data_IF_216201539899
#
_entry.id   IF_216201539899
#
_cell.length_a   1.000
_cell.length_b   1.000
_cell.length_c   1.000
_cell.angle_alpha   90.00
_cell.angle_beta   90.00
_cell.angle_gamma   90.00
#
_symmetry.space_group_name_H-M   'P 1'
#
loop_
_entity.id
_entity.type
_entity.pdbx_description
1 polymer ?
#
# COMPACT_ATOMS: atom_id res chain seq x y z
N UNK A 1 17.65 21.47 -16.98
CA UNK A 1 17.38 21.35 -15.62
C UNK A 1 17.94 20.03 -15.75
N UNK A 2 18.81 18.60 -15.32
CA UNK A 2 18.51 17.37 -15.63
C UNK A 2 17.45 16.55 -14.75
N UNK A 3 16.31 15.90 -15.16
CA UNK A 3 15.15 15.57 -14.45
C UNK A 3 15.50 14.51 -13.55
N UNK A 4 16.54 14.12 -13.49
CA UNK A 4 17.14 12.84 -12.72
C UNK A 4 16.74 12.94 -11.14
N UNK A 5 16.00 12.18 -10.42
CA UNK A 5 15.45 12.53 -8.98
C UNK A 5 16.78 11.97 -8.60
N UNK A 6 18.12 12.77 -8.00
CA UNK A 6 18.70 12.42 -7.44
C UNK A 6 18.62 12.81 -6.00
N UNK A 7 18.87 11.81 -5.01
CA UNK A 7 19.14 12.33 -3.71
C UNK A 7 20.16 13.78 -3.15
N UNK A 8 19.77 14.69 -3.11
CA UNK A 8 20.49 15.86 -2.85
C UNK A 8 21.84 15.63 -1.87
N UNK A 9 21.66 14.92 -1.02
CA UNK A 9 23.03 14.41 0.20
C UNK A 9 23.77 13.38 -0.36
N UNK A 10 24.95 14.22 -0.91
CA UNK A 10 26.12 13.23 -1.49
C UNK A 10 27.55 12.74 -0.18
N UNK A 11 27.06 12.46 0.67
CA UNK A 11 28.08 12.66 1.53
C UNK A 11 27.42 11.75 3.29
N UNK A 12 28.57 10.74 3.38
CA UNK A 12 28.67 9.91 5.17
C UNK A 12 27.93 9.62 5.70
N UNK A 13 26.74 8.77 5.08
CA UNK A 13 25.77 7.75 6.17
C UNK A 13 26.65 6.83 6.32
N UNK A 14 26.42 5.97 7.11
CA UNK A 14 27.06 4.59 7.63
C UNK A 14 27.54 3.69 6.62
N UNK A 15 28.80 2.89 6.43
CA UNK A 15 29.33 2.02 5.35
C UNK A 15 28.12 1.19 4.93
N UNK A 16 27.17 1.02 5.57
CA UNK A 16 26.16 -0.19 5.26
C UNK A 16 25.29 0.36 4.34
N UNK A 17 24.83 1.63 3.99
CA UNK A 17 23.66 2.42 3.34
C UNK A 17 24.44 2.43 1.77
N UNK A 18 23.38 1.24 1.26
CA UNK A 18 23.47 1.23 0.04
C UNK A 18 23.25 2.12 -1.19
N UNK A 19 22.23 3.25 -0.23
CA UNK A 19 21.31 4.06 -1.10
C UNK A 19 22.86 5.42 -1.38
N UNK A 20 22.58 5.40 -3.33
CA UNK A 20 23.27 6.27 -4.00
C UNK A 20 24.65 5.51 -4.00
N UNK A 21 25.12 4.41 -4.00
CA UNK A 21 26.19 3.58 -4.59
C UNK A 21 25.59 3.16 -5.99
N UNK A 22 26.74 3.35 -7.00
CA UNK A 22 26.18 2.80 -8.41
C UNK A 22 26.06 1.41 -8.30
N UNK A 23 25.28 1.20 -9.08
CA UNK A 23 24.86 -0.46 -9.09
C UNK A 23 24.83 -0.94 -10.72
N UNK A 24 24.49 -2.40 -10.86
CA UNK A 24 24.84 -3.03 -12.49
C UNK A 24 23.89 -2.30 -13.15
N UNK A 25 22.42 -2.02 -12.84
CA UNK A 25 21.75 -1.11 -13.43
C UNK A 25 22.31 0.35 -13.68
N UNK A 26 23.24 1.19 -13.01
CA UNK A 26 23.83 2.54 -13.46
C UNK A 26 24.62 2.34 -14.35
N UNK A 27 25.48 0.99 -13.89
CA UNK A 27 26.47 1.29 -15.37
C UNK A 27 26.15 0.41 -16.58
N UNK A 28 25.19 -0.60 -16.43
CA UNK A 28 24.74 -0.88 -17.80
C UNK A 28 22.91 -0.82 -17.84
N UNK A 29 22.02 0.51 -18.45
CA UNK A 29 20.94 0.50 -18.34
C UNK A 29 19.79 -0.29 -18.96
N UNK A 30 20.42 -0.31 -20.00
CA UNK A 30 19.68 -1.87 -20.60
C UNK A 30 19.86 -3.38 -20.69
N UNK A 31 20.90 -3.46 -19.57
CA UNK A 31 20.90 -5.29 -19.38
C UNK A 31 19.89 -5.37 -18.75
N UNK A 32 19.08 -6.88 -19.50
CA UNK A 32 18.01 -7.50 -18.44
C UNK A 32 18.28 -7.31 -17.08
N UNK A 33 16.80 -7.01 -16.42
CA UNK A 33 16.70 -7.26 -15.51
C UNK A 33 15.83 -8.26 -14.72
N UNK A 34 16.67 -9.58 -13.65
CA UNK A 34 15.66 -10.72 -13.38
C UNK A 34 15.33 -10.59 -12.48
N UNK A 35 15.01 -9.51 -11.57
CA UNK A 35 14.26 -9.12 -10.48
C UNK A 35 13.04 -8.82 -10.03
N UNK A 36 12.77 -8.89 -11.48
CA UNK A 36 11.10 -9.17 -11.17
C UNK A 36 10.57 -10.89 -11.13
N UNK A 37 11.36 -11.29 -11.33
CA UNK A 37 10.89 -13.10 -11.52
C UNK A 37 11.13 -13.89 -9.79
N UNK A 38 12.14 -12.60 -8.81
CA UNK A 38 12.02 -12.99 -7.58
C UNK A 38 11.70 -11.81 -6.52
N UNK A 39 10.10 -11.51 -6.88
CA UNK A 39 9.21 -10.25 -6.09
C UNK A 39 8.28 -11.46 -5.24
N UNK A 40 8.00 -10.94 -3.88
CA UNK A 40 7.40 -11.04 -3.47
C UNK A 40 7.69 -12.74 -2.64
N UNK A 41 8.90 -13.13 -2.97
CA UNK A 41 9.25 -14.13 -2.26
C UNK A 41 9.12 -14.75 -0.72
N UNK A 42 8.59 -15.63 -0.52
CA UNK A 42 7.97 -16.20 0.75
C UNK A 42 8.70 -15.92 2.56
N UNK A 43 10.47 -15.90 2.07
CA UNK A 43 11.46 -15.28 2.57
C UNK A 43 10.95 -13.92 3.13
N UNK A 44 9.67 -12.92 2.38
CA UNK A 44 9.76 -11.77 2.84
C UNK A 44 8.43 -11.66 3.61
N UNK A 45 7.77 -12.75 3.43
CA UNK A 45 6.38 -13.18 4.12
C UNK A 45 6.59 -13.30 5.84
N UNK A 46 5.94 -12.12 6.24
CA UNK A 46 5.79 -12.59 7.61
C UNK A 46 4.45 -13.25 8.19
N UNK A 47 3.68 -13.87 7.40
CA UNK A 47 2.55 -15.00 7.49
C UNK A 47 3.41 -16.62 7.87
N UNK A 48 4.25 -16.53 7.31
CA UNK A 48 4.78 -18.05 7.17
C UNK A 48 4.45 -18.88 6.13
N UNK A 49 5.10 -20.18 5.63
CA UNK A 49 4.84 -21.12 4.55
C UNK A 49 3.55 -21.87 5.13
N UNK A 50 2.71 -21.80 6.24
CA UNK A 50 1.75 -22.42 6.92
C UNK A 50 0.43 -21.73 6.63
N UNK A 51 0.25 -20.44 6.29
CA UNK A 51 -0.43 -19.53 6.57
C UNK A 51 -1.71 -19.44 4.94
N UNK A 52 -2.91 -19.78 5.38
CA UNK A 52 -3.90 -19.85 4.41
C UNK A 52 -4.78 -19.00 4.64
N UNK A 53 -4.52 -17.48 3.56
CA UNK A 53 -5.80 -16.50 3.85
C UNK A 53 -7.22 -16.63 3.88
N UNK A 54 -6.94 -17.97 3.26
CA UNK A 54 -9.02 -18.30 2.50
C UNK A 54 -9.52 -19.04 3.78
N UNK A 55 -8.54 -19.87 4.51
CA UNK A 55 -9.22 -20.41 5.38
C UNK A 55 -9.81 -19.46 6.68
N UNK A 56 -8.46 -18.91 6.51
CA UNK A 56 -8.58 -17.80 7.97
C UNK A 56 -9.93 -16.33 7.35
N UNK A 57 -9.91 -16.15 6.18
CA UNK A 57 -11.04 -15.42 5.65
C UNK A 57 -12.72 -16.32 5.90
N UNK A 58 -12.54 -17.65 5.41
CA UNK A 58 -14.17 -18.25 6.52
C UNK A 58 -14.34 -18.35 7.40
N UNK A 59 -13.28 -17.91 8.64
CA UNK A 59 -13.68 -17.89 9.91
C UNK A 59 -13.77 -16.80 10.34
N UNK A 60 -13.88 -15.28 9.58
CA UNK A 60 -14.16 -13.65 9.89
C UNK A 60 -15.99 -13.79 10.29
N UNK A 61 -16.12 -13.34 11.32
CA UNK A 61 -17.63 -12.87 11.54
C UNK A 61 -17.54 -11.31 10.67
N UNK A 62 -18.27 -12.00 9.81
CA UNK A 62 -18.71 -10.50 8.55
C UNK A 62 -19.60 -9.63 9.15
N UNK A 63 -20.49 -10.00 9.57
CA UNK A 63 -21.49 -9.19 10.79
C UNK A 63 -20.62 -8.05 11.60
N UNK A 64 -20.22 -8.58 12.65
CA UNK A 64 -19.21 -8.14 13.34
C UNK A 64 -18.23 -7.39 12.86
N UNK A 65 -17.65 -7.27 11.65
CA UNK A 65 -17.03 -6.04 10.81
C UNK A 65 -18.10 -5.32 10.22
N UNK A 66 -18.73 -5.36 9.63
CA UNK A 66 -19.15 -4.59 8.72
C UNK A 66 -20.19 -3.72 9.84
N UNK A 67 -20.88 -4.00 11.24
CA UNK A 67 -21.19 -3.23 12.08
C UNK A 67 -19.68 -2.18 12.63
N UNK A 68 -18.53 -2.85 12.59
CA UNK A 68 -17.69 -1.87 13.33
C UNK A 68 -17.09 -0.80 12.02
N UNK A 69 -17.38 -1.02 11.10
CA UNK A 69 -17.05 -0.63 9.85
C UNK A 69 -17.99 0.71 9.63
N UNK A 70 -19.44 0.27 10.27
CA UNK A 70 -20.87 1.26 9.99
C UNK A 70 -20.24 2.59 11.18
N UNK A 71 -20.25 1.82 12.67
CA UNK A 71 -19.22 2.52 13.84
C UNK A 71 -18.47 3.21 13.34
N UNK A 72 -17.48 3.16 12.60
CA UNK A 72 -16.28 3.79 12.16
C UNK A 72 -16.81 5.05 11.56
N UNK A 73 -17.57 4.93 10.45
CA UNK A 73 -18.11 6.11 8.89
C UNK A 73 -18.20 6.63 10.19
N UNK A 74 -18.95 7.01 11.18
CA UNK A 74 -19.47 8.67 11.99
C UNK A 74 -18.83 8.84 13.33
N UNK A 75 -17.62 7.98 13.55
CA UNK A 75 -16.59 8.03 14.44
C UNK A 75 -15.50 8.68 14.23
N UNK A 76 -15.83 10.18 14.64
CA UNK A 76 -14.72 11.43 13.79
C UNK A 76 -13.82 11.35 14.23
N UNK A 77 -12.41 11.45 14.35
CA UNK A 77 -11.23 11.70 14.73
C UNK A 77 -10.78 12.96 14.50
N UNK A 78 -10.00 13.49 15.74
CA UNK A 78 -9.46 15.10 15.72
C UNK A 78 -8.36 15.03 14.56
N UNK A 79 -7.87 14.50 14.43
CA UNK A 79 -6.77 14.45 13.77
C UNK A 79 -7.20 13.88 11.76
N UNK A 80 -7.95 13.96 11.80
CA UNK A 80 -8.52 14.00 10.54
C UNK A 80 -10.35 14.07 10.68
N UNK A 81 -10.74 15.14 10.71
CA UNK A 81 -12.09 14.89 11.44
C UNK A 81 -12.87 14.38 9.59
N UNK A 82 -14.57 13.94 10.01
CA UNK A 82 -15.44 13.37 9.14
C UNK A 82 -15.71 14.43 8.31
N UNK A 83 -15.76 14.50 7.45
CA UNK A 83 -17.08 15.80 6.53
C UNK A 83 -18.06 15.34 6.56
N UNK A 84 -18.75 16.24 6.91
CA UNK A 84 -20.32 16.21 7.33
C UNK A 84 -21.11 15.16 8.49
N UNK A 85 -19.38 15.00 9.64
CA UNK A 85 -19.83 13.83 10.64
C UNK A 85 -20.03 12.29 9.85
N UNK A 86 -19.37 11.92 8.47
CA UNK A 86 -19.62 10.61 8.01
C UNK A 86 -18.16 10.16 6.92
N UNK A 87 -17.07 8.98 7.36
CA UNK A 87 -16.00 8.95 6.10
C UNK A 87 -16.38 8.18 4.96
N UNK A 88 -17.65 8.02 4.70
CA UNK A 88 -18.43 7.06 3.64
C UNK A 88 -17.78 7.82 2.10
N UNK A 89 -17.89 8.96 2.62
CA UNK A 89 -17.81 9.52 0.72
C UNK A 89 -15.76 9.17 0.48
N UNK A 90 -14.94 9.24 1.63
CA UNK A 90 -14.09 9.16 1.55
C UNK A 90 -13.09 7.63 1.21
N UNK A 91 -14.26 6.75 1.67
CA UNK A 91 -13.72 5.50 1.64
C UNK A 91 -14.26 4.86 0.18
N UNK A 92 -15.78 5.28 0.17
CA UNK A 92 -15.61 5.48 -1.34
C UNK A 92 -14.16 5.72 -2.53
N UNK A 93 -14.39 7.06 -1.90
CA UNK A 93 -12.93 7.19 -2.83
C UNK A 93 -12.18 6.23 -2.97
N UNK A 94 -11.61 6.12 -1.66
CA UNK A 94 -9.92 5.12 -1.57
C UNK A 94 -10.31 3.72 -2.38
N UNK A 95 -11.39 3.54 -2.48
CA UNK A 95 -11.67 1.98 -2.91
C UNK A 95 -11.95 2.01 -4.35
N UNK A 96 -12.27 2.88 -4.93
CA UNK A 96 -12.38 3.89 -6.25
C UNK A 96 -10.82 3.82 -6.81
N UNK A 97 -10.24 4.37 -5.91
CA UNK A 97 -8.35 4.63 -6.43
C UNK A 97 -7.70 3.14 -6.51
N UNK A 98 -8.45 2.58 -5.65
CA UNK A 98 -7.56 1.27 -5.39
C UNK A 98 -7.36 0.39 -6.55
N UNK A 99 -9.26 -0.13 -6.71
CA UNK A 99 -9.27 -0.38 -8.15
C UNK A 99 -8.97 0.74 -9.86
N UNK A 100 -8.97 1.71 -9.39
CA UNK A 100 -9.06 2.24 -10.76
C UNK A 100 -7.71 2.31 -11.63
N UNK A 101 -6.50 1.49 -10.72
CA UNK A 101 -5.04 1.38 -11.36
C UNK A 101 -5.43 0.32 -12.73
N UNK A 102 -6.02 -0.34 -12.72
CA UNK A 102 -6.97 -1.23 -13.58
C UNK A 102 -6.53 -1.49 -15.04
N UNK A 103 -5.87 -2.25 -15.73
CA UNK A 103 -5.73 -2.20 -17.27
C UNK A 103 -5.70 -3.33 -17.86
N UNK A 104 -6.82 -3.63 -18.78
CA UNK A 104 -6.97 -4.77 -19.22
C UNK A 104 -5.83 -5.39 -20.46
N UNK A 105 -4.89 -4.67 -20.95
CA UNK A 105 -3.90 -4.34 -22.33
C UNK A 105 -3.15 -5.71 -21.13
N UNK A 106 -2.65 -5.28 -20.29
CA UNK A 106 -2.31 -6.69 -19.16
C UNK A 106 -2.29 -7.39 -18.60
N UNK A 107 -3.80 -6.70 -17.63
CA UNK A 107 -4.10 -7.36 -16.18
C UNK A 107 -3.51 -6.66 -15.29
N UNK A 108 -2.55 -6.01 -15.63
CA UNK A 108 -1.96 -5.39 -13.91
C UNK A 108 -2.74 -3.93 -13.66
N UNK A 109 -2.28 -3.64 -12.35
CA UNK A 109 -3.16 -2.82 -11.48
C UNK A 109 -4.22 -3.57 -10.46
N UNK A 110 -5.21 -2.32 -10.11
CA UNK A 110 -6.35 -3.50 -9.63
C UNK A 110 -5.83 -3.04 -8.00
N UNK A 111 -7.06 -3.69 -7.44
CA UNK A 111 -7.28 -3.65 -5.95
C UNK A 111 -6.59 -5.01 -5.11
N UNK A 112 -6.79 -6.04 -6.30
CA UNK A 112 -6.27 -7.43 -5.62
C UNK A 112 -5.69 -7.64 -4.95
N UNK A 113 -4.20 -6.97 -4.97
CA UNK A 113 -2.66 -7.13 -4.19
C UNK A 113 -2.71 -6.07 -3.14
N UNK A 114 -3.67 -5.50 -3.13
CA UNK A 114 -3.41 -4.02 -1.69
C UNK A 114 -2.45 -3.03 -2.26
N UNK A 115 -1.70 -2.39 -3.11
CA UNK A 115 -0.66 -2.25 -3.65
C UNK A 115 -0.94 -0.74 -3.23
N UNK A 116 -2.08 0.14 -3.22
CA UNK A 116 -2.23 1.15 -2.79
C UNK A 116 -1.57 1.54 -1.40
N UNK A 117 -1.39 0.78 -0.29
CA UNK A 117 -0.28 0.87 0.80
C UNK A 117 1.15 0.90 -0.04
N UNK A 118 1.76 0.60 -0.87
CA UNK A 118 3.01 0.94 -0.93
C UNK A 118 3.55 2.05 -2.25
N UNK A 119 4.59 2.10 -2.34
CA UNK A 119 4.99 3.04 -3.54
C UNK A 119 4.92 2.00 -4.81
N UNK A 120 4.39 3.13 -5.70
CA UNK A 120 4.70 4.32 -5.61
C UNK A 120 3.51 4.89 -5.77
N UNK A 121 2.27 3.97 -5.48
CA UNK A 121 0.59 4.08 -5.67
C UNK A 121 0.34 5.15 -4.02
N UNK A 122 1.03 4.62 -2.85
CA UNK A 122 0.56 5.90 -1.47
C UNK A 122 0.90 7.21 -1.37
N UNK A 123 1.96 7.22 -2.50
CA UNK A 123 2.32 8.78 -3.06
C UNK A 123 1.91 9.46 -4.15
N UNK A 124 1.14 8.82 -4.89
CA UNK A 124 1.03 9.13 -6.89
C UNK A 124 -0.02 10.46 -6.43
N UNK A 125 -0.01 11.46 -6.74
CA UNK A 125 -0.86 12.99 -6.32
C UNK A 125 -2.46 12.61 -6.17
N UNK A 126 -2.44 12.16 -7.00
CA UNK A 126 -3.95 11.81 -6.96
C UNK A 126 -4.84 10.97 -6.18
N UNK A 127 -3.73 10.19 -5.77
CA UNK A 127 -3.79 9.48 -4.18
C UNK A 127 -3.85 9.98 -3.07
N UNK A 128 -4.17 11.49 -3.35
CA UNK A 128 -3.42 12.59 -1.76
C UNK A 128 -4.70 12.12 -0.61
N UNK A 129 -4.08 12.89 0.78
CA UNK A 129 -4.98 12.00 2.07
C UNK A 129 -5.14 10.42 1.92
N UNK A 130 -5.38 9.63 0.99
CA UNK A 130 -5.62 7.73 0.74
C UNK A 130 -4.83 7.43 1.81
N UNK A 131 -3.24 7.85 1.93
CA UNK A 131 -2.68 7.73 3.33
C UNK A 131 -3.50 8.01 5.05
N UNK A 132 -4.22 8.64 5.00
CA UNK A 132 -5.32 8.84 5.98
C UNK A 132 -6.44 8.11 6.20
N UNK A 133 -7.09 7.91 4.87
CA UNK A 133 -8.36 6.83 5.08
C UNK A 133 -8.10 5.26 5.24
N UNK A 134 -6.66 4.64 4.88
CA UNK A 134 -5.89 3.81 5.38
C UNK A 134 -5.48 3.58 6.67
N UNK A 135 -5.40 4.84 7.50
CA UNK A 135 -5.04 4.98 8.92
C UNK A 135 -6.49 4.66 9.41
N UNK A 136 -7.29 5.39 8.86
CA UNK A 136 -8.95 5.23 9.99
C UNK A 136 -9.44 3.84 9.79
N UNK A 137 -8.94 3.20 8.98
CA UNK A 137 -9.15 1.40 8.78
C UNK A 137 -8.51 0.25 10.14
N UNK A 138 -7.31 1.43 9.98
CA UNK A 138 -6.04 0.31 10.88
C UNK A 138 -6.94 -0.14 12.01
N UNK A 139 -7.37 0.58 12.77
CA UNK A 139 -7.81 -0.24 13.99
C UNK A 139 -9.25 -1.40 14.17
N UNK A 140 -9.63 -1.50 12.60
CA UNK A 140 -10.37 -2.88 11.87
C UNK A 140 -9.56 -3.89 11.33
N UNK A 141 -8.67 -3.22 10.97
CA UNK A 141 -7.31 -4.49 10.25
C UNK A 141 -6.87 -4.71 11.72
N UNK A 142 -6.70 -4.22 12.95
CA UNK A 142 -6.01 -4.59 14.04
C UNK A 142 -6.57 -5.44 14.92
N UNK A 143 -8.33 -5.19 15.18
CA UNK A 143 -9.14 -5.96 15.77
C UNK A 143 -9.48 -7.59 14.65
N UNK A 144 -9.76 -7.74 13.43
CA UNK A 144 -9.72 -8.86 12.73
C UNK A 144 -8.28 -9.67 11.78
N UNK A 145 -7.42 -8.79 12.08
CA UNK A 145 -6.30 -9.18 11.46
C UNK A 145 -5.57 -10.59 12.45
N UNK A 146 -4.83 -11.51 11.99
CA UNK A 146 -4.00 -12.41 12.14
C UNK A 146 -2.48 -11.51 12.34
#
# INVERSE_FOLDING_TARGET
>A
MSNDAKCPFTGDGPKTAIAGTPTNASWWPNALNIKLLNQNSPLTDPMGEDFDYVEEVKKLDVPALLKDLEALYTNSQEWWPADYGHYGPFFVRMTWHAAGTYRIADGRGGAGTGMQRFAPLNSWPDNGNLDKARRLLWPIKQKYGK
#
